data_IF_903139440147
#
_entry.id   IF_903139440147
#
_cell.length_a   1.000
_cell.length_b   1.000
_cell.length_c   1.000
_cell.angle_alpha   90.00
_cell.angle_beta   90.00
_cell.angle_gamma   90.00
#
_symmetry.space_group_name_H-M   'P 1'
#
loop_
_entity.id
_entity.type
_entity.pdbx_description
1 polymer ?
#
# COMPACT_ATOMS: atom_id res chain seq x y z
N UNK A 1 -11.73 4.99 -6.13
CA UNK A 1 -11.06 3.78 -6.57
C UNK A 1 -9.33 3.92 -6.69
N UNK A 2 -8.58 4.42 -6.82
CA UNK A 2 -7.07 4.90 -6.80
C UNK A 2 -7.06 4.76 -5.25
N UNK A 3 -7.51 5.04 -4.45
CA UNK A 3 -6.79 4.75 -2.75
C UNK A 3 -7.48 2.75 -2.40
N UNK A 4 -8.92 2.23 -3.30
CA UNK A 4 -8.67 0.68 -3.16
C UNK A 4 -7.37 0.75 -4.09
N UNK A 5 -6.98 0.85 -4.82
CA UNK A 5 -5.89 0.45 -5.89
C UNK A 5 -4.37 0.20 -4.99
N UNK A 6 -4.41 1.00 -4.37
CA UNK A 6 -3.26 1.61 -3.56
C UNK A 6 -3.16 0.54 -2.34
N UNK A 7 -4.11 0.59 -2.05
CA UNK A 7 -4.63 -0.26 -0.60
C UNK A 7 -4.58 -1.93 -0.72
N UNK A 8 -4.52 -2.59 -2.14
CA UNK A 8 -4.60 -3.53 -2.28
C UNK A 8 -3.31 -3.88 -3.10
N UNK A 9 -2.68 -3.48 -3.38
CA UNK A 9 -1.22 -3.07 -3.33
C UNK A 9 -0.21 -3.20 -2.48
N UNK A 10 -0.46 -2.24 -1.10
CA UNK A 10 0.00 -2.18 0.19
C UNK A 10 -0.21 -3.77 0.59
N UNK A 11 -1.23 -4.19 0.96
CA UNK A 11 -1.55 -5.78 1.66
C UNK A 11 -0.99 -6.64 0.48
N UNK A 12 -0.74 -6.50 -0.45
CA UNK A 12 -0.13 -7.32 -1.61
C UNK A 12 1.00 -7.62 -1.45
N UNK A 13 1.52 -6.52 -1.17
CA UNK A 13 3.55 -6.57 -1.29
C UNK A 13 3.57 -6.60 0.29
N UNK A 14 3.22 -6.25 1.20
CA UNK A 14 3.09 -7.17 2.84
C UNK A 14 3.26 -8.22 2.15
N UNK A 15 2.08 -8.63 2.39
CA UNK A 15 1.73 -10.71 1.94
C UNK A 15 3.09 -11.10 1.46
N UNK A 16 3.59 -10.86 0.56
CA UNK A 16 4.65 -11.23 -0.11
C UNK A 16 5.91 -10.82 0.29
N UNK A 17 5.96 -10.12 0.84
CA UNK A 17 7.43 -9.78 1.63
C UNK A 17 7.34 -10.47 2.86
N UNK A 18 5.98 -10.81 3.96
CA UNK A 18 6.02 -11.74 4.92
C UNK A 18 6.42 -13.49 4.36
N UNK A 19 5.56 -13.50 3.35
CA UNK A 19 5.48 -15.30 2.96
C UNK A 19 7.15 -15.48 2.29
N UNK A 20 7.66 -14.42 1.99
CA UNK A 20 9.57 -14.44 1.69
C UNK A 20 10.39 -13.97 2.27
N UNK A 21 10.07 -13.73 3.49
CA UNK A 21 10.89 -13.76 5.00
C UNK A 21 11.45 -12.65 4.73
N UNK A 22 11.33 -11.21 3.96
CA UNK A 22 11.60 -9.69 3.52
C UNK A 22 12.67 -9.78 1.90
N UNK A 23 12.46 -11.18 1.28
CA UNK A 23 13.45 -11.21 -0.25
C UNK A 23 13.12 -10.60 -1.25
N UNK A 24 13.70 -9.05 -1.14
CA UNK A 24 13.05 -8.08 -1.98
C UNK A 24 12.88 -8.58 -3.35
N UNK A 25 14.32 -9.11 -3.49
CA UNK A 25 14.33 -9.01 -4.87
C UNK A 25 13.68 -10.22 -5.89
N UNK A 26 13.65 -11.01 -5.01
CA UNK A 26 12.28 -12.54 -5.40
C UNK A 26 11.00 -11.68 -5.30
N UNK A 27 10.58 -10.81 -4.93
CA UNK A 27 9.24 -10.10 -4.87
C UNK A 27 9.48 -9.17 -6.10
N UNK A 28 10.22 -8.53 -6.44
CA UNK A 28 10.31 -7.75 -7.16
C UNK A 28 10.43 -8.15 -8.34
N UNK A 29 10.79 -9.05 -9.15
CA UNK A 29 10.66 -10.43 -10.17
C UNK A 29 9.29 -10.60 -10.22
N UNK A 30 8.87 -11.22 -9.13
CA UNK A 30 7.17 -11.90 -8.87
C UNK A 30 6.23 -10.44 -9.78
N UNK A 31 6.27 -9.33 -9.08
CA UNK A 31 5.60 -8.44 -9.40
C UNK A 31 5.97 -7.70 -10.74
N UNK A 32 6.93 -7.80 -11.05
CA UNK A 32 6.99 -7.38 -12.55
C UNK A 32 7.14 -8.26 -13.54
N UNK A 33 7.14 -9.42 -13.41
CA UNK A 33 6.81 -10.68 -14.12
C UNK A 33 5.33 -10.92 -13.95
N UNK A 34 4.49 -10.30 -13.36
CA UNK A 34 2.94 -10.25 -13.33
C UNK A 34 2.91 -12.28 -12.54
N UNK A 35 3.75 -12.47 -11.72
CA UNK A 35 3.89 -14.36 -11.72
C UNK A 35 3.27 -14.35 -10.68
N UNK A 36 1.98 -13.79 -10.89
CA UNK A 36 1.01 -14.67 -9.54
C UNK A 36 -0.44 -13.77 -10.32
N UNK A 37 -2.06 -14.55 -9.79
CA UNK A 37 -3.27 -14.12 -10.54
C UNK A 37 -3.70 -12.60 -9.83
N UNK A 38 -2.92 -12.52 -8.51
CA UNK A 38 -3.42 -11.31 -8.04
C UNK A 38 -2.97 -9.85 -8.61
N UNK A 39 -1.22 -10.06 -8.21
CA UNK A 39 -0.19 -8.82 -9.21
C UNK A 39 -1.26 -8.82 -10.69
N UNK A 40 -1.24 -10.23 -11.67
CA UNK A 40 -2.11 -9.80 -12.84
C UNK A 40 -3.50 -8.80 -12.66
N UNK A 41 -3.50 -9.03 -11.61
CA UNK A 41 -5.70 -8.63 -11.56
C UNK A 41 -5.11 -7.45 -11.18
N UNK A 42 -4.75 -6.72 -10.41
CA UNK A 42 -4.00 -5.49 -9.99
C UNK A 42 -3.40 -4.74 -10.91
N UNK A 43 -2.65 -5.10 -11.61
CA UNK A 43 -2.10 -4.75 -12.89
C UNK A 43 -3.04 -3.93 -14.30
N UNK A 44 -4.31 -5.19 -14.35
CA UNK A 44 -5.50 -4.83 -15.03
C UNK A 44 -6.33 -3.55 -14.67
N UNK A 45 -6.51 -3.87 -13.26
CA UNK A 45 -7.05 -2.55 -11.99
C UNK A 45 -6.45 -1.23 -12.33
N UNK A 46 -5.02 -1.44 -12.49
CA UNK A 46 -4.01 -0.07 -12.93
C UNK A 46 -4.71 0.17 -13.92
N UNK A 47 -4.37 -0.51 -14.98
CA UNK A 47 -4.35 0.05 -16.33
C UNK A 47 -5.66 0.36 -16.72
N UNK A 48 -7.06 -0.58 -16.29
CA UNK A 48 -8.09 -0.06 -16.60
C UNK A 48 -8.81 1.24 -16.42
N UNK A 49 -7.85 1.91 -15.24
CA UNK A 49 -8.55 3.17 -14.28
C UNK A 49 -7.29 3.96 -14.88
N UNK A 50 -6.17 4.00 -16.10
CA UNK A 50 -5.31 4.53 -15.87
C UNK A 50 -4.28 5.55 -14.74
N UNK A 51 -3.78 4.37 -13.93
CA UNK A 51 -3.17 4.81 -12.95
C UNK A 51 -1.68 4.75 -13.15
N UNK A 52 -1.10 3.82 -13.84
CA UNK A 52 0.13 4.07 -14.20
C UNK A 52 0.94 4.94 -14.02
N UNK A 53 1.13 5.75 -14.50
CA UNK A 53 1.47 7.28 -14.49
C UNK A 53 1.35 7.77 -12.60
N UNK A 54 0.45 7.32 -12.01
CA UNK A 54 0.06 8.20 -10.45
C UNK A 54 0.52 7.25 -9.20
N UNK A 55 0.25 5.69 -9.79
CA UNK A 55 0.43 4.90 -8.92
C UNK A 55 1.38 5.19 -7.51
N UNK A 56 2.53 5.14 -8.38
CA UNK A 56 3.95 5.31 -7.29
C UNK A 56 3.71 6.37 -6.68
N UNK A 57 3.08 7.27 -6.70
CA UNK A 57 3.08 8.81 -6.03
C UNK A 57 1.68 8.52 -4.96
N UNK A 58 0.60 8.22 -5.31
CA UNK A 58 -0.64 7.98 -4.70
C UNK A 58 0.12 6.49 -3.78
N UNK A 59 0.52 5.68 -3.99
CA UNK A 59 1.20 4.57 -3.16
C UNK A 59 2.35 4.97 -2.06
N UNK A 60 2.75 5.84 -2.22
CA UNK A 60 3.97 6.74 -1.21
C UNK A 60 2.86 7.41 -0.83
N UNK A 61 1.93 8.59 -0.86
CA UNK A 61 0.99 8.89 -0.25
C UNK A 61 0.08 8.37 0.95
N UNK A 62 -0.32 6.65 0.46
CA UNK A 62 -0.65 6.02 0.89
C UNK A 62 0.40 5.40 2.33
N UNK A 63 1.29 5.41 2.31
CA UNK A 63 2.52 4.37 2.61
C UNK A 63 2.82 5.67 3.91
N UNK A 64 3.27 6.82 3.53
CA UNK A 64 3.32 8.13 4.50
C UNK A 64 1.76 8.39 5.57
N UNK A 65 0.48 7.84 4.89
CA UNK A 65 -0.78 7.74 6.07
C UNK A 65 -0.73 6.80 6.97
N UNK A 66 0.28 5.94 6.26
CA UNK A 66 0.10 4.46 7.62
C UNK A 66 1.00 4.45 8.29
N UNK A 67 2.19 4.72 8.00
CA UNK A 67 3.25 5.54 8.96
C UNK A 67 2.78 6.45 10.07
N UNK A 68 1.72 7.35 9.64
CA UNK A 68 1.49 7.90 10.26
C UNK A 68 0.45 7.63 11.81
N UNK A 69 0.11 6.06 11.16
CA UNK A 69 -0.45 5.39 12.10
C UNK A 69 -0.21 5.04 13.77
N UNK A 70 1.42 5.17 13.59
CA UNK A 70 2.31 4.35 14.25
C UNK A 70 2.34 5.23 15.84
N UNK A 71 2.90 5.09 16.88
CA UNK A 71 3.26 6.03 18.23
C UNK A 71 4.33 6.68 17.96
N UNK A 72 4.73 7.32 18.86
CA UNK A 72 6.05 8.19 19.20
C UNK A 72 7.15 7.04 18.69
N UNK A 73 7.11 6.32 18.82
CA UNK A 73 8.39 5.06 19.10
C UNK A 73 8.24 4.65 17.86
N UNK A 74 7.24 4.82 16.79
CA UNK A 74 7.30 4.04 15.58
C UNK A 74 6.51 2.46 15.33
N UNK A 75 5.91 2.51 16.58
CA UNK A 75 5.14 1.14 17.00
C UNK A 75 3.75 1.30 16.44
N UNK A 76 2.96 0.10 15.99
CA UNK A 76 1.67 0.12 16.18
C UNK A 76 1.05 0.52 17.96
N UNK A 77 0.25 1.16 17.70
CA UNK A 77 -0.48 1.46 18.96
C UNK A 77 -1.98 0.19 19.34
N UNK A 78 -1.51 -0.35 20.33
CA UNK A 78 -3.14 -1.29 20.73
C UNK A 78 -3.88 -0.98 21.84
N UNK A 79 -5.51 -1.42 21.44
CA UNK A 79 -6.27 -1.25 22.69
C UNK A 79 -6.19 -2.07 23.12
N UNK A 80 -6.75 -1.77 24.87
CA UNK A 80 -6.81 -3.05 25.28
C UNK A 80 -7.65 -4.68 25.05
N UNK A 81 -8.46 -4.11 23.57
CA UNK A 81 -8.90 -5.38 22.59
C UNK A 81 -7.81 -5.74 22.07
N UNK A 82 -6.96 -5.34 21.23
CA UNK A 82 -5.90 -5.93 20.49
C UNK A 82 -6.18 -5.08 19.47
N UNK A 83 -7.23 -3.98 19.05
CA UNK A 83 -7.76 -3.50 18.37
C UNK A 83 -6.26 -2.57 17.70
N UNK A 84 -5.72 -2.07 16.57
CA UNK A 84 -4.76 -1.34 16.26
C UNK A 84 -5.85 -0.16 16.08
N UNK A 85 -4.96 1.18 17.02
CA UNK A 85 -5.57 2.53 16.74
C UNK A 85 -4.37 3.52 15.75
N UNK A 86 -5.24 4.52 15.90
CA UNK A 86 -4.62 5.51 15.09
C UNK A 86 -3.45 6.25 15.89
N UNK A 87 -2.05 6.36 15.85
CA UNK A 87 -1.61 7.46 16.56
C UNK A 87 -2.01 8.83 16.45
N UNK A 88 -0.85 9.84 17.33
CA UNK A 88 -2.12 11.29 17.66
C UNK A 88 -1.70 11.50 16.78
N UNK A 89 -0.78 11.32 15.10
CA UNK A 89 -0.08 12.42 14.37
C UNK A 89 -0.49 11.71 12.89
N UNK A 90 -1.58 11.04 13.38
CA UNK A 90 -2.72 10.40 12.03
C UNK A 90 -3.22 11.63 11.02
N UNK A 91 -3.14 11.42 9.84
CA UNK A 91 -3.77 12.08 8.86
C UNK A 91 -4.06 11.21 7.78
N UNK A 92 -5.16 10.88 6.89
CA UNK A 92 -5.76 10.33 6.05
C UNK A 92 -4.71 11.06 4.71
N UNK A 93 -4.40 9.99 3.71
CA UNK A 93 -3.81 10.03 2.18
C UNK A 93 -4.95 11.60 1.42
N UNK A 94 -3.76 12.30 1.06
CA UNK A 94 -4.55 13.15 -0.14
C UNK A 94 -4.49 12.63 -1.10
N UNK A 95 -4.82 11.75 -1.97
CA UNK A 95 -5.25 11.30 -2.87
C UNK A 95 -5.93 12.29 -4.10
N UNK A 96 -6.43 12.96 -4.16
CA UNK A 96 -7.19 14.02 -4.77
C UNK A 96 -6.18 15.02 -5.39
N UNK A 97 -4.67 14.91 -5.03
CA UNK A 97 -4.05 15.63 -5.71
C UNK A 97 -3.31 14.74 -6.72
N UNK A 98 -3.32 13.77 -6.93
CA UNK A 98 -2.51 12.99 -8.67
C UNK A 98 -4.15 12.88 -9.51
N UNK A 99 -5.20 12.65 -8.86
CA UNK A 99 -6.04 12.89 -10.56
C UNK A 99 -6.52 14.10 -10.45
N UNK A 100 -5.69 14.58 -11.35
CA UNK A 100 -5.92 15.44 -12.35
C UNK A 100 -7.48 15.84 -13.03
N UNK A 101 -8.06 16.50 -12.98
CA UNK A 101 -9.63 16.57 -13.46
C UNK A 101 -9.26 17.13 -14.99
#
# INVERSE_FOLDING_TARGET
MLDAVCDMYYIHIGTLLEKNKGDIEKIANKIFFLGDKETEHLFKLEVKNGFDVILLEAFEEVHRSNMSKLGKDGKPIFREDGKIIKGPNFFRPNLKQFITK
#
